data_IF_133644807239
#
_entry.id   IF_133644807239
#
_cell.length_a   1.000
_cell.length_b   1.000
_cell.length_c   1.000
_cell.angle_alpha   90.00
_cell.angle_beta   90.00
_cell.angle_gamma   90.00
#
_symmetry.space_group_name_H-M   'P 1'
#
loop_
_entity.id
_entity.type
_entity.pdbx_description
1 polymer ?
#
# COMPACT_ATOMS: atom_id res chain seq x y z
N UNK A 1 67.18 -22.47 35.92
CA UNK A 1 67.78 -21.94 34.71
C UNK A 1 67.56 -22.68 33.62
N UNK A 2 67.79 -21.89 32.52
CA UNK A 2 67.18 -22.46 30.87
C UNK A 2 65.89 -22.46 30.14
N UNK A 3 65.88 -21.32 29.38
CA UNK A 3 64.93 -21.94 28.32
C UNK A 3 63.68 -21.47 27.71
N UNK A 4 62.98 -20.49 26.50
CA UNK A 4 63.72 -19.57 25.87
C UNK A 4 62.57 -19.16 25.03
N UNK A 5 62.99 -17.85 24.29
CA UNK A 5 62.14 -17.58 23.09
C UNK A 5 61.39 -16.59 22.80
N UNK A 6 61.72 -15.57 22.20
CA UNK A 6 61.42 -14.28 21.68
C UNK A 6 60.76 -14.68 20.11
N UNK A 7 59.47 -13.76 20.27
CA UNK A 7 59.13 -13.06 18.74
C UNK A 7 58.17 -12.28 18.96
N UNK A 8 58.20 -11.04 18.99
CA UNK A 8 57.90 -9.71 17.94
C UNK A 8 56.83 -10.60 16.88
N UNK A 9 55.25 -9.58 16.73
CA UNK A 9 54.87 -9.41 15.38
C UNK A 9 53.99 -8.91 15.65
N UNK A 10 54.50 -7.51 15.35
CA UNK A 10 53.09 -6.04 15.46
C UNK A 10 52.36 -6.28 14.08
N UNK A 11 51.02 -6.37 14.53
CA UNK A 11 49.63 -6.44 13.97
C UNK A 11 49.57 -4.62 13.78
N UNK A 12 49.60 -3.95 12.75
CA UNK A 12 49.15 -2.75 12.36
C UNK A 12 48.29 -3.37 10.68
N UNK A 13 46.86 -3.23 10.42
CA UNK A 13 46.22 -3.34 9.82
C UNK A 13 44.92 -3.63 9.96
N UNK A 14 44.44 -2.03 9.45
CA UNK A 14 43.32 -1.70 8.40
C UNK A 14 41.91 -2.88 8.07
N UNK A 15 40.86 -2.17 8.40
CA UNK A 15 39.70 -2.72 7.64
C UNK A 15 38.67 -2.79 8.32
N UNK A 16 37.19 -1.85 8.30
CA UNK A 16 36.13 -1.89 7.89
C UNK A 16 35.28 -0.89 8.90
N UNK A 17 35.51 -0.07 8.76
CA UNK A 17 34.61 1.20 8.40
C UNK A 17 33.37 0.22 7.51
N UNK A 18 32.20 1.04 7.63
CA UNK A 18 31.05 0.39 6.72
C UNK A 18 30.20 -1.02 6.89
N UNK A 19 29.16 -0.85 7.37
CA UNK A 19 27.92 0.46 7.15
C UNK A 19 26.78 0.26 8.27
N UNK A 20 26.56 1.23 8.84
CA UNK A 20 25.49 2.01 9.65
C UNK A 20 24.23 1.50 8.88
N UNK A 21 23.60 0.46 8.78
CA UNK A 21 22.40 0.52 7.82
C UNK A 21 21.46 1.34 8.09
N UNK A 22 21.46 2.53 7.22
CA UNK A 22 20.37 3.75 7.13
C UNK A 22 18.89 2.98 6.78
N UNK A 23 18.36 1.92 7.65
CA UNK A 23 17.15 1.53 7.26
C UNK A 23 16.17 2.58 7.16
N UNK A 24 15.94 3.50 7.76
CA UNK A 24 15.78 4.68 7.73
C UNK A 24 15.46 5.32 6.24
N UNK A 25 15.67 4.97 5.47
CA UNK A 25 15.89 5.58 4.04
C UNK A 25 15.29 4.36 2.88
N UNK A 26 15.03 3.28 3.29
CA UNK A 26 14.62 2.73 1.98
C UNK A 26 13.58 3.03 1.43
N UNK A 27 13.09 3.90 0.41
CA UNK A 27 11.80 3.94 -0.76
C UNK A 27 11.07 2.55 0.14
N UNK A 28 10.13 3.28 0.88
CA UNK A 28 9.01 2.09 0.83
C UNK A 28 8.21 2.06 -0.26
N UNK A 29 8.12 0.67 -0.32
CA UNK A 29 8.05 -0.20 -2.05
C UNK A 29 6.91 0.41 -2.31
N UNK A 30 6.33 1.18 -2.56
CA UNK A 30 5.03 2.11 -2.84
C UNK A 30 4.73 1.37 -4.30
N UNK A 31 3.23 1.18 -4.18
CA UNK A 31 2.39 0.73 -5.55
C UNK A 31 2.21 1.73 -6.19
N UNK A 32 2.91 1.92 -7.76
CA UNK A 32 2.94 2.99 -8.91
C UNK A 32 1.76 3.97 -9.17
N UNK A 33 1.87 5.55 -9.62
CA UNK A 33 0.78 5.63 -9.85
C UNK A 33 -0.06 5.07 -10.65
N UNK A 34 0.65 4.37 -11.80
CA UNK A 34 -0.33 3.51 -12.44
C UNK A 34 -0.74 2.81 -12.41
N UNK A 35 -0.13 1.73 -11.11
CA UNK A 35 -0.81 0.70 -10.36
C UNK A 35 -2.08 1.29 -9.73
N UNK A 36 -1.76 2.38 -8.69
CA UNK A 36 -3.24 2.82 -8.24
C UNK A 36 -3.83 3.22 -8.67
N UNK A 37 -3.83 3.56 -10.03
CA UNK A 37 -5.20 4.29 -10.96
C UNK A 37 -6.35 3.16 -11.85
N UNK A 38 -4.90 2.03 -11.93
CA UNK A 38 -6.00 0.37 -12.79
C UNK A 38 -6.56 -0.08 -11.39
N UNK A 39 -5.85 -0.35 -10.43
CA UNK A 39 -6.04 -0.89 -8.92
C UNK A 39 -7.77 -0.02 -8.29
N UNK A 40 -7.68 0.97 -8.25
CA UNK A 40 -8.92 2.12 -7.81
C UNK A 40 -9.82 1.74 -8.69
N UNK A 41 -9.57 2.01 -10.17
CA UNK A 41 -10.78 2.10 -11.41
C UNK A 41 -11.18 0.07 -10.80
N UNK A 42 -10.50 -0.45 -10.82
CA UNK A 42 -11.38 -2.49 -10.42
C UNK A 42 -12.14 -2.08 -9.19
N UNK A 43 -11.58 -1.57 -7.65
CA UNK A 43 -12.10 -1.27 -6.95
C UNK A 43 -13.73 -0.84 -6.90
N UNK A 44 -13.87 0.31 -8.07
CA UNK A 44 -14.96 0.94 -8.34
C UNK A 44 -16.09 -0.05 -9.16
N UNK A 45 -15.31 -0.91 -10.14
CA UNK A 45 -16.13 -1.87 -10.57
C UNK A 45 -16.71 -2.99 -10.05
N UNK A 46 -15.85 -3.11 -8.54
CA UNK A 46 -15.63 -4.56 -7.81
C UNK A 46 -16.14 -4.15 -6.23
N UNK A 47 -17.08 -2.77 -5.93
CA UNK A 47 -16.89 -2.40 -5.00
C UNK A 47 -17.55 -2.75 -3.84
N UNK A 48 -18.37 -3.60 -3.97
CA UNK A 48 -19.60 -4.41 -3.22
C UNK A 48 -18.84 -5.88 -3.05
N UNK A 49 -17.89 -6.24 -3.90
CA UNK A 49 -17.35 -7.46 -3.04
C UNK A 49 -15.87 -7.31 -3.79
N UNK A 50 -14.60 -6.85 -3.17
CA UNK A 50 -13.62 -6.21 -3.87
C UNK A 50 -12.33 -7.01 -3.24
N UNK A 51 -12.82 -8.58 -3.74
CA UNK A 51 -11.62 -9.55 -3.56
C UNK A 51 -11.19 -9.78 -4.96
N UNK A 52 -10.15 -9.10 -5.22
CA UNK A 52 -9.45 -10.10 -6.92
C UNK A 52 -8.69 -10.82 -6.96
N UNK A 53 -9.32 -11.73 -7.74
CA UNK A 53 -8.82 -13.33 -8.05
C UNK A 53 -6.89 -13.00 -8.45
N UNK A 54 -6.19 -14.29 -8.27
CA UNK A 54 -5.39 -14.20 -9.13
C UNK A 54 -5.24 -13.83 -10.78
N UNK A 55 -5.90 -14.78 -11.02
CA UNK A 55 -6.71 -14.00 -12.82
C UNK A 55 -6.60 -12.43 -12.49
N UNK A 56 -7.34 -11.73 -12.11
CA UNK A 56 -7.30 -10.63 -11.92
C UNK A 56 -5.84 -9.78 -12.06
N UNK A 57 -5.07 -10.40 -11.29
CA UNK A 57 -3.81 -9.99 -10.88
C UNK A 57 -2.50 -10.07 -12.51
N UNK A 58 -3.07 -11.21 -13.01
CA UNK A 58 -1.86 -11.75 -13.86
C UNK A 58 -2.42 -11.22 -15.35
N UNK A 59 -4.04 -10.80 -15.12
CA UNK A 59 -4.45 -10.32 -16.80
C UNK A 59 -4.63 -8.45 -16.47
N UNK A 60 -5.57 -8.07 -16.30
CA UNK A 60 -6.12 -6.66 -16.39
C UNK A 60 -4.96 -5.71 -15.47
N UNK A 61 -4.41 -6.40 -14.25
CA UNK A 61 -4.01 -5.65 -13.32
C UNK A 61 -2.11 -5.86 -13.01
N UNK A 62 -2.17 -6.49 -14.11
CA UNK A 62 -0.39 -7.34 -14.09
C UNK A 62 0.36 -5.96 -14.78
N UNK A 63 0.49 -4.96 -13.71
CA UNK A 63 0.86 -3.43 -14.43
C UNK A 63 2.20 -3.37 -13.46
N UNK A 64 3.12 -2.93 -14.06
CA UNK A 64 5.08 -2.99 -13.77
C UNK A 64 5.74 -4.14 -12.68
N UNK A 65 5.11 -5.04 -12.96
CA UNK A 65 5.63 -6.82 -12.77
C UNK A 65 4.97 -6.73 -10.93
N UNK A 66 4.10 -6.42 -10.67
CA UNK A 66 3.67 -6.53 -9.23
C UNK A 66 3.91 -7.96 -8.80
N UNK A 67 4.44 -8.00 -7.44
CA UNK A 67 4.50 -9.40 -7.15
C UNK A 67 3.42 -9.68 -6.81
N UNK A 68 2.61 -10.88 -6.21
CA UNK A 68 1.41 -11.03 -5.56
C UNK A 68 1.51 -10.59 -4.23
N UNK A 69 2.84 -11.02 -3.36
CA UNK A 69 2.50 -10.09 -2.07
C UNK A 69 1.91 -8.99 -1.77
N UNK A 70 2.96 -8.19 -2.61
CA UNK A 70 2.28 -6.71 -2.68
C UNK A 70 1.14 -6.67 -3.29
N UNK A 71 0.40 -7.38 -4.14
CA UNK A 71 -0.78 -7.17 -4.92
C UNK A 71 -1.99 -7.57 -3.37
N UNK A 72 -1.66 -8.86 -3.26
CA UNK A 72 -2.52 -8.96 -2.10
C UNK A 72 -2.59 -8.45 -0.70
N UNK A 73 -1.31 -7.81 -0.06
CA UNK A 73 -1.27 -7.07 1.07
C UNK A 73 -1.69 -5.36 0.48
N UNK A 74 -1.84 -5.08 -0.55
CA UNK A 74 -2.44 -3.92 -0.78
C UNK A 74 -3.66 -3.64 -0.93
N UNK A 75 -4.20 -4.55 -1.37
CA UNK A 75 -6.01 -4.69 -1.43
C UNK A 75 -6.36 -5.14 -0.34
N UNK A 76 -5.97 -5.95 0.50
CA UNK A 76 -6.47 -6.06 2.21
C UNK A 76 -6.37 -5.22 2.85
N UNK A 77 -5.07 -3.59 2.91
CA UNK A 77 -5.18 -2.97 3.37
C UNK A 77 -5.97 -1.58 3.20
N UNK A 78 -6.14 -1.79 1.84
CA UNK A 78 -7.36 -0.64 1.16
C UNK A 78 -8.76 -1.11 1.50
N UNK A 79 -9.02 -2.44 1.79
CA UNK A 79 -10.49 -2.66 2.07
C UNK A 79 -10.64 -2.13 3.60
N UNK A 80 -9.72 -2.44 4.50
CA UNK A 80 -9.69 -1.95 5.35
C UNK A 80 -9.80 -0.70 5.95
N UNK A 81 -8.55 0.43 5.31
CA UNK A 81 -9.18 1.69 5.40
C UNK A 81 -10.26 2.82 4.74
N UNK A 82 -10.54 1.90 3.35
CA UNK A 82 -11.35 2.69 2.97
C UNK A 82 -12.38 2.27 2.55
N UNK A 83 -13.11 0.75 2.63
CA UNK A 83 -14.63 0.36 2.64
C UNK A 83 -15.12 -0.13 3.95
N UNK A 84 -16.43 0.09 4.34
CA UNK A 84 -16.97 -0.14 5.31
C UNK A 84 -17.48 -1.14 5.31
N UNK A 85 -17.71 -2.37 6.14
CA UNK A 85 -18.51 -4.19 5.98
C UNK A 85 -19.88 -3.49 6.46
N UNK A 86 -20.89 -4.24 5.62
CA UNK A 86 -22.20 -4.12 6.29
C UNK A 86 -22.62 -5.53 6.10
N UNK A 87 -23.90 -5.82 6.14
CA UNK A 87 -24.37 -6.79 6.21
C UNK A 87 -26.13 -6.46 5.44
N UNK A 88 -26.15 -7.38 4.50
CA UNK A 88 -27.82 -7.09 3.80
C UNK A 88 -29.23 -7.89 4.66
N UNK A 89 -30.23 -7.66 4.06
CA UNK A 89 -30.99 -8.46 4.88
C UNK A 89 -31.00 -10.02 5.02
N UNK A 90 -30.14 -10.27 3.72
CA UNK A 90 -30.07 -12.05 4.07
C UNK A 90 -28.68 -12.52 4.71
N UNK A 91 -28.10 -11.53 5.45
CA UNK A 91 -27.27 -11.86 6.37
C UNK A 91 -26.14 -12.19 5.30
N UNK A 92 -25.99 -11.69 4.42
CA UNK A 92 -24.37 -11.63 3.36
C UNK A 92 -23.67 -10.32 3.73
N UNK A 93 -22.81 -10.26 3.77
CA UNK A 93 -21.72 -9.43 4.08
C UNK A 93 -21.26 -8.63 2.60
N UNK A 94 -21.36 -7.46 2.49
CA UNK A 94 -20.40 -6.82 1.47
C UNK A 94 -19.95 -5.58 2.01
N UNK A 95 -19.31 -4.74 0.69
CA UNK A 95 -18.87 -3.75 1.35
C UNK A 95 -19.50 -2.42 0.59
N UNK A 96 -19.34 -1.68 1.15
CA UNK A 96 -19.09 0.24 0.65
C UNK A 96 -17.76 0.97 0.79
N UNK A 97 -17.65 1.24 -0.19
CA UNK A 97 -16.76 2.56 -0.01
C UNK A 97 -16.89 3.96 0.84
N UNK A 98 -15.87 4.04 1.40
CA UNK A 98 -15.73 5.76 2.61
C UNK A 98 -15.70 6.44 1.94
N UNK A 99 -15.47 7.71 2.57
CA UNK A 99 -15.26 8.49 2.35
C UNK A 99 -14.01 8.51 1.52
N UNK A 100 -12.90 8.13 2.25
CA UNK A 100 -11.41 8.48 2.03
C UNK A 100 -10.98 7.64 0.66
N UNK A 101 -11.57 6.36 -0.34
CA UNK A 101 -11.92 5.75 -1.38
C UNK A 101 -12.58 6.78 -2.63
N UNK A 102 -13.34 7.98 -2.28
CA UNK A 102 -13.55 8.86 -2.94
C UNK A 102 -12.80 10.22 -3.03
N UNK A 103 -12.48 10.33 -2.01
CA UNK A 103 -11.17 11.20 -2.01
C UNK A 103 -9.85 10.67 -2.84
N UNK A 104 -9.31 9.88 -2.86
CA UNK A 104 -8.52 8.78 -2.99
C UNK A 104 -8.78 8.58 -5.29
N UNK A 105 -9.97 8.22 -5.12
CA UNK A 105 -10.46 8.50 -7.04
C UNK A 105 -10.30 9.64 -7.44
N UNK A 106 -10.38 11.26 -6.52
CA UNK A 106 -10.55 12.26 -7.32
C UNK A 106 -9.07 12.87 -7.17
N UNK A 107 -8.58 12.77 -6.16
CA UNK A 107 -6.86 13.16 -6.10
C UNK A 107 -6.25 11.97 -7.45
N UNK A 108 -6.52 10.85 -8.40
CA UNK A 108 -6.42 10.08 -9.20
C UNK A 108 -6.73 10.47 -10.17
N UNK A 109 -7.78 11.62 -10.16
CA UNK A 109 -8.37 11.41 -11.77
C UNK A 109 -9.62 10.68 -12.20
N UNK A 110 -9.63 9.94 -11.32
CA UNK A 110 -10.65 8.48 -12.04
C UNK A 110 -11.73 8.81 -12.13
N UNK A 111 -12.63 8.75 -12.76
CA UNK A 111 -14.46 9.01 -13.43
C UNK A 111 -14.75 7.89 -12.62
N UNK A 112 -15.87 8.39 -11.81
CA UNK A 112 -16.46 7.49 -10.95
C UNK A 112 -17.81 7.26 -11.23
N UNK A 113 -18.50 6.54 -12.50
CA UNK A 113 -19.74 6.46 -13.13
C UNK A 113 -21.20 6.50 -12.30
N UNK A 114 -21.14 6.80 -11.08
CA UNK A 114 -22.27 6.76 -10.37
C UNK A 114 -21.74 8.24 -9.83
N UNK A 115 -23.53 8.12 -8.92
CA UNK A 115 -23.58 9.42 -8.14
C UNK A 115 -23.31 8.87 -6.75
N UNK A 116 -22.25 10.11 -5.78
CA UNK A 116 -21.70 9.89 -5.14
C UNK A 116 -22.78 10.19 -3.80
N UNK A 117 -23.06 9.25 -2.29
CA UNK A 117 -24.10 9.23 -1.47
C UNK A 117 -23.87 10.99 -0.80
N UNK A 118 -24.98 11.62 -0.53
CA UNK A 118 -24.88 12.92 0.22
C UNK A 118 -24.08 12.80 1.21
N UNK A 119 -24.19 12.09 2.29
CA UNK A 119 -23.56 11.92 3.38
C UNK A 119 -21.86 12.11 3.37
N UNK A 120 -21.92 10.65 1.92
CA UNK A 120 -20.52 11.04 1.58
C UNK A 120 -19.47 11.68 1.13
N UNK A 121 -20.49 12.74 0.19
CA UNK A 121 -20.17 14.00 -0.46
C UNK A 121 -19.81 15.40 0.92
N UNK A 122 -20.62 14.67 1.83
CA UNK A 122 -20.73 15.95 3.27
C UNK A 122 -19.04 15.51 3.68
N UNK A 123 -19.03 14.32 3.97
CA UNK A 123 -17.32 13.71 4.90
C UNK A 123 -15.92 13.65 3.94
N UNK A 124 -16.45 14.04 2.14
CA UNK A 124 -15.34 14.42 1.87
C UNK A 124 -15.21 15.67 1.73
N UNK A 125 -15.94 16.82 1.76
CA UNK A 125 -15.96 18.14 1.98
C UNK A 125 -15.50 18.96 3.77
N UNK A 126 -15.89 18.09 4.66
CA UNK A 126 -14.72 17.98 5.80
C UNK A 126 -13.72 17.54 5.91
N UNK A 127 -13.13 16.72 5.69
CA UNK A 127 -11.36 16.11 5.58
C UNK A 127 -10.55 17.33 4.69
N UNK A 128 -11.41 17.48 3.78
CA UNK A 128 -10.62 18.41 2.43
C UNK A 128 -10.22 19.84 3.81
N UNK A 129 -10.98 20.54 3.96
CA UNK A 129 -10.95 21.25 5.56
C UNK A 129 -9.82 21.38 6.41
N UNK A 130 -9.70 20.27 7.03
CA UNK A 130 -8.92 19.90 8.08
C UNK A 130 -7.48 19.97 8.12
N UNK A 131 -6.78 19.64 6.52
CA UNK A 131 -5.40 19.68 6.32
C UNK A 131 -5.11 20.84 5.28
N UNK A 132 -5.72 21.57 5.40
CA UNK A 132 -5.88 23.39 4.84
C UNK A 132 -5.39 24.25 6.45
N UNK A 133 -4.68 23.88 7.15
CA UNK A 133 -3.61 25.11 7.94
C UNK A 133 -2.42 24.81 8.08
#
# INVERSE_FOLDING_TARGET
>A
SDSDNTSDTGFGSSGGRDSSANWKNKPRNSITRRQKIAFYQWLLANARFPFPTENDRLGRLAIDGISEKKFKYWFANIRCRQFTKHRDGNGEMYFVPNAKFYESCMRLKIAIPYAIPDEIRAMIKRVSRSHGL
#
